data_IF_257538077530
#
_entry.id   IF_257538077530
#
_cell.length_a   1.000
_cell.length_b   1.000
_cell.length_c   1.000
_cell.angle_alpha   90.00
_cell.angle_beta   90.00
_cell.angle_gamma   90.00
#
_symmetry.space_group_name_H-M   'P 1'
#
loop_
_entity.id
_entity.type
_entity.pdbx_description
1 polymer ?
#
# COMPACT_ATOMS: atom_id res chain seq x y z
N UNK A 1 -15.49 43.47 7.77
CA UNK A 1 -15.80 42.43 8.48
C UNK A 1 -15.57 40.89 7.89
N UNK A 2 -14.52 40.19 8.32
CA UNK A 2 -13.52 38.94 7.99
C UNK A 2 -14.49 37.78 8.52
N UNK A 3 -14.68 37.12 8.36
CA UNK A 3 -15.31 35.56 8.71
C UNK A 3 -14.58 35.23 9.75
N UNK A 4 -14.90 35.32 10.89
CA UNK A 4 -13.95 34.13 11.95
C UNK A 4 -14.18 32.72 11.69
N UNK A 5 -13.02 32.12 11.14
CA UNK A 5 -13.00 30.50 11.27
C UNK A 5 -13.08 30.03 12.64
N UNK A 6 -14.00 29.77 12.84
CA UNK A 6 -14.13 28.65 14.79
C UNK A 6 -13.25 27.56 13.93
N UNK A 7 -12.05 26.81 14.43
CA UNK A 7 -11.45 25.96 14.41
C UNK A 7 -12.19 25.31 15.54
N UNK A 8 -12.98 24.14 15.27
CA UNK A 8 -13.63 23.20 16.03
C UNK A 8 -12.37 21.95 16.33
N UNK A 9 -11.52 22.22 17.72
CA UNK A 9 -10.86 21.28 17.83
C UNK A 9 -11.47 19.83 18.62
N UNK A 10 -11.55 18.96 17.61
CA UNK A 10 -12.18 17.85 17.65
C UNK A 10 -11.17 17.05 18.82
N UNK A 11 -11.49 17.14 19.75
CA UNK A 11 -10.64 16.18 20.91
C UNK A 11 -10.66 14.99 20.65
N UNK A 12 -9.26 14.03 20.12
CA UNK A 12 -9.80 12.99 19.85
C UNK A 12 -10.24 12.03 21.36
N UNK A 13 -11.51 10.78 20.69
CA UNK A 13 -11.91 10.43 21.93
C UNK A 13 -10.53 9.51 22.88
N UNK A 14 -11.26 9.66 24.23
CA UNK A 14 -10.08 9.35 25.13
C UNK A 14 -10.03 7.32 24.35
N UNK A 15 -9.14 6.89 24.91
CA UNK A 15 -9.25 5.34 25.02
C UNK A 15 -10.73 4.62 25.91
N UNK A 16 -10.78 4.62 26.39
CA UNK A 16 -11.58 4.64 27.55
C UNK A 16 -12.94 4.56 26.90
N UNK A 17 -13.21 6.02 26.04
CA UNK A 17 -14.38 6.27 25.33
C UNK A 17 -14.46 5.09 24.16
N UNK A 18 -13.51 4.79 23.19
CA UNK A 18 -13.03 3.86 22.27
C UNK A 18 -13.33 2.67 23.04
N UNK A 19 -13.21 2.15 24.33
CA UNK A 19 -13.37 1.02 25.28
C UNK A 19 -14.61 0.84 25.12
N UNK A 20 -15.36 1.38 25.46
CA UNK A 20 -16.71 1.76 25.95
C UNK A 20 -17.78 1.44 24.93
N UNK A 21 -17.30 2.21 23.53
CA UNK A 21 -17.99 1.90 22.15
C UNK A 21 -18.10 0.50 21.31
N UNK A 22 -16.95 0.26 21.97
CA UNK A 22 -16.91 -1.21 21.12
C UNK A 22 -17.15 -2.76 22.16
N UNK A 23 -17.37 -2.65 23.46
CA UNK A 23 -17.76 -3.08 24.25
C UNK A 23 -19.00 -3.77 24.14
N UNK A 24 -18.94 -5.41 23.72
CA UNK A 24 -20.47 -6.24 23.63
C UNK A 24 -20.47 -5.87 22.19
N UNK A 25 -19.41 -5.28 21.41
CA UNK A 25 -19.77 -5.59 20.05
C UNK A 25 -19.26 -5.74 19.08
N UNK A 26 -19.22 -6.74 17.94
CA UNK A 26 -18.59 -6.86 17.07
C UNK A 26 -18.49 -6.31 15.65
N UNK A 27 -17.15 -5.73 15.13
CA UNK A 27 -16.83 -4.96 14.31
C UNK A 27 -16.19 -4.93 13.01
N UNK A 28 -16.34 -4.21 12.46
CA UNK A 28 -15.59 -4.62 11.12
C UNK A 28 -14.49 -3.46 10.75
N UNK A 29 -12.96 -3.70 10.57
CA UNK A 29 -12.25 -2.54 10.63
C UNK A 29 -11.74 -2.03 9.16
N UNK A 30 -11.78 -0.37 9.52
CA UNK A 30 -11.27 -0.15 8.32
C UNK A 30 -9.66 0.36 8.06
N UNK A 31 -9.12 0.01 7.39
CA UNK A 31 -7.65 0.47 7.80
C UNK A 31 -6.78 1.07 6.06
N UNK A 32 -6.22 1.91 6.24
CA UNK A 32 -5.50 2.42 5.17
C UNK A 32 -3.69 2.50 5.72
N UNK A 33 -2.71 3.06 4.93
CA UNK A 33 -2.01 3.23 4.82
C UNK A 33 -0.91 3.54 6.29
N UNK A 34 -1.58 4.18 7.15
CA UNK A 34 -1.21 4.70 8.47
C UNK A 34 -0.79 3.75 9.66
N UNK A 35 -1.36 2.24 9.37
CA UNK A 35 -1.47 1.23 9.72
C UNK A 35 0.25 0.55 9.74
N UNK A 36 0.53 0.41 8.37
CA UNK A 36 1.57 -0.28 7.81
C UNK A 36 2.91 0.62 8.18
N UNK A 37 2.79 1.96 8.48
CA UNK A 37 3.83 2.79 8.92
C UNK A 37 5.07 2.23 9.87
N UNK A 38 4.84 1.92 10.98
CA UNK A 38 5.61 0.93 12.11
C UNK A 38 6.45 -0.85 11.12
N UNK A 39 5.78 -0.84 9.75
CA UNK A 39 6.47 -2.05 8.88
C UNK A 39 7.48 -1.06 7.72
N UNK A 40 7.76 0.29 7.72
CA UNK A 40 8.61 0.81 7.27
C UNK A 40 7.69 1.37 5.32
N UNK A 41 6.21 1.06 5.55
CA UNK A 41 5.90 1.43 4.37
C UNK A 41 5.61 2.76 4.82
N UNK A 42 5.89 3.57 4.02
CA UNK A 42 5.31 4.98 4.51
C UNK A 42 3.58 5.34 3.79
N UNK A 43 3.33 6.41 4.97
CA UNK A 43 1.75 7.09 4.65
C UNK A 43 1.68 8.02 3.40
N UNK A 44 0.41 8.57 2.62
CA UNK A 44 0.14 9.65 2.24
C UNK A 44 -0.28 11.01 2.60
N UNK A 45 -0.13 11.14 4.04
CA UNK A 45 -0.44 11.89 5.09
C UNK A 45 0.37 12.35 5.74
N UNK A 46 1.09 11.77 5.98
CA UNK A 46 2.06 11.46 7.11
C UNK A 46 3.30 13.22 7.31
N UNK A 47 3.72 13.42 8.09
CA UNK A 47 4.75 14.68 8.36
C UNK A 47 5.93 14.34 7.46
N UNK A 48 6.47 15.18 5.91
CA UNK A 48 7.03 14.60 5.13
C UNK A 48 6.48 14.12 4.08
N UNK A 49 5.45 13.75 4.15
CA UNK A 49 4.85 13.14 2.50
C UNK A 49 5.01 13.70 1.80
N UNK A 50 5.70 13.54 0.62
CA UNK A 50 5.94 14.10 -0.64
C UNK A 50 4.37 14.42 -1.75
N UNK A 51 4.49 16.03 -2.28
CA UNK A 51 3.12 15.87 -2.89
C UNK A 51 3.44 15.16 -3.89
N UNK A 52 2.12 14.03 -4.45
CA UNK A 52 2.46 13.09 -5.82
C UNK A 52 1.68 13.60 -6.36
N UNK A 53 1.41 13.53 -7.76
CA UNK A 53 0.75 13.44 -8.92
C UNK A 53 1.04 11.64 -9.52
N UNK A 54 -0.04 10.84 -8.81
CA UNK A 54 0.07 9.68 -9.34
C UNK A 54 -0.74 9.60 -10.73
N UNK A 55 0.19 8.42 -11.27
CA UNK A 55 -0.29 7.95 -12.96
C UNK A 55 -1.96 7.58 -12.93
N UNK A 56 -2.52 8.24 -13.75
CA UNK A 56 -3.98 7.48 -13.99
C UNK A 56 -3.64 6.49 -14.69
N UNK A 57 -4.70 5.18 -14.86
CA UNK A 57 -5.06 4.47 -15.40
C UNK A 57 -5.05 4.57 -17.30
N UNK A 58 -5.89 5.84 -17.58
CA UNK A 58 -5.89 6.20 -19.07
C UNK A 58 -4.55 6.18 -19.65
N UNK A 59 -3.57 6.91 -18.85
CA UNK A 59 -1.94 7.18 -19.34
C UNK A 59 -0.97 5.74 -19.14
N UNK A 60 -1.39 4.71 -18.10
CA UNK A 60 -1.06 3.75 -18.34
C UNK A 60 -1.38 2.77 -19.72
N UNK A 61 -2.54 2.53 -19.99
CA UNK A 61 -3.14 1.82 -21.07
C UNK A 61 -2.53 2.59 -22.30
N UNK A 62 -2.31 4.03 -22.58
CA UNK A 62 -2.29 4.75 -23.63
C UNK A 62 -1.16 5.18 -24.24
N UNK A 63 0.11 5.00 -23.23
CA UNK A 63 1.46 5.47 -23.53
C UNK A 63 2.29 4.53 -22.39
N UNK A 64 2.95 4.57 -23.82
CA UNK A 64 4.24 3.56 -23.52
C UNK A 64 5.46 3.71 -22.54
N UNK A 65 5.67 5.17 -22.55
CA UNK A 65 6.33 5.55 -21.54
C UNK A 65 6.02 6.11 -20.34
N UNK A 66 4.84 6.12 -20.05
CA UNK A 66 3.97 6.11 -18.72
C UNK A 66 4.13 4.60 -18.32
N UNK A 67 4.17 3.32 -19.16
CA UNK A 67 4.37 2.10 -18.86
C UNK A 67 5.46 1.75 -18.72
N UNK A 68 6.24 1.86 -19.23
CA UNK A 68 7.77 1.69 -18.79
C UNK A 68 8.12 2.48 -17.10
N UNK A 69 7.92 3.77 -16.75
CA UNK A 69 7.79 4.50 -16.18
C UNK A 69 7.36 3.94 -14.88
N UNK A 70 5.93 3.56 -14.64
CA UNK A 70 5.30 2.64 -13.80
C UNK A 70 5.86 1.25 -13.32
N UNK A 71 6.69 0.60 -14.26
CA UNK A 71 7.61 -0.85 -14.12
C UNK A 71 8.79 -0.48 -13.59
N UNK A 72 9.35 0.27 -14.13
CA UNK A 72 10.43 0.94 -13.78
C UNK A 72 10.28 1.38 -12.04
N UNK A 73 9.99 2.27 -12.09
CA UNK A 73 9.50 2.72 -10.72
C UNK A 73 8.92 1.62 -9.12
N UNK A 74 7.41 0.73 -9.81
CA UNK A 74 7.39 -0.94 -9.12
C UNK A 74 8.52 -1.41 -8.96
N UNK A 75 9.76 -1.59 -10.02
CA UNK A 75 10.45 -2.53 -10.02
C UNK A 75 11.59 -2.42 -8.95
N UNK A 76 11.71 -1.07 -8.35
CA UNK A 76 12.92 -0.60 -7.69
C UNK A 76 12.12 -0.63 -6.53
N UNK A 77 11.01 -0.08 -6.30
CA UNK A 77 10.11 -0.28 -4.93
C UNK A 77 10.32 -1.47 -4.50
N UNK A 78 9.91 -2.32 -5.69
CA UNK A 78 9.43 -4.03 -5.23
C UNK A 78 10.29 -4.83 -4.13
N UNK A 79 11.62 -4.52 -3.97
CA UNK A 79 12.48 -5.45 -2.90
C UNK A 79 12.44 -5.19 -1.64
N UNK A 80 12.15 -3.21 -1.44
CA UNK A 80 11.56 -3.17 -0.21
C UNK A 80 10.23 -3.51 0.08
N UNK A 81 9.69 -3.28 -0.85
CA UNK A 81 7.80 -2.99 -0.16
C UNK A 81 7.87 -4.70 0.05
N UNK A 82 8.09 -5.76 -0.64
CA UNK A 82 8.03 -6.94 -0.92
C UNK A 82 8.65 -7.80 0.72
N UNK A 83 9.45 -6.82 1.14
CA UNK A 83 10.59 -7.24 2.57
C UNK A 83 9.78 -6.29 3.99
N UNK A 84 8.80 -5.86 4.04
CA UNK A 84 7.63 -5.76 4.90
C UNK A 84 7.36 -6.65 5.37
N UNK A 85 7.30 -6.31 6.71
CA UNK A 85 6.95 -7.41 7.88
C UNK A 85 5.47 -6.85 8.51
N UNK A 86 4.33 -7.63 8.81
CA UNK A 86 3.70 -7.17 9.78
C UNK A 86 3.96 -6.46 11.02
N UNK A 87 3.15 -5.21 11.53
CA UNK A 87 4.16 -4.28 13.05
C UNK A 87 2.48 -5.35 13.83
N UNK A 88 2.66 -4.63 15.11
CA UNK A 88 2.26 -4.97 15.92
C UNK A 88 0.51 -4.64 16.23
N UNK A 89 0.54 -3.35 15.24
CA UNK A 89 -1.17 -3.58 14.88
C UNK A 89 -1.89 -4.33 13.86
N UNK A 90 -1.24 -4.86 13.00
CA UNK A 90 -1.56 -6.13 12.34
C UNK A 90 -1.88 -7.20 13.30
N UNK A 91 -1.04 -7.49 13.94
CA UNK A 91 -0.86 -9.05 15.43
C UNK A 91 -2.27 -8.40 15.58
N UNK A 92 -2.58 -6.82 16.81
CA UNK A 92 -3.83 -6.60 17.14
C UNK A 92 -4.77 -7.17 16.80
N UNK A 93 -4.67 -6.58 15.37
CA UNK A 93 -6.32 -7.39 15.13
C UNK A 93 -6.67 -8.68 14.53
N UNK A 94 -5.33 -9.66 14.40
CA UNK A 94 -5.73 -11.01 14.37
C UNK A 94 -5.88 -11.68 15.67
N UNK A 95 -5.59 -10.86 16.65
CA UNK A 95 -5.90 -11.40 18.21
C UNK A 95 -7.32 -11.08 18.43
N UNK A 96 -7.71 -9.50 18.14
CA UNK A 96 -9.25 -9.61 18.08
C UNK A 96 -10.09 -9.65 16.99
N UNK A 97 -9.67 -10.38 15.97
CA UNK A 97 -10.59 -11.96 15.27
C UNK A 97 -10.47 -13.06 15.82
N UNK A 98 -9.63 -13.36 16.35
CA UNK A 98 -9.77 -14.55 17.25
C UNK A 98 -10.85 -14.43 18.55
N UNK A 99 -10.63 -13.17 18.76
CA UNK A 99 -11.37 -13.62 20.23
C UNK A 99 -12.82 -12.62 19.82
N UNK A 100 -13.21 -13.03 18.47
CA UNK A 100 -14.62 -12.43 18.29
C UNK A 100 -15.23 -11.36 18.15
N UNK A 101 -13.95 -10.10 18.45
CA UNK A 101 -14.28 -8.27 18.37
C UNK A 101 -14.08 -8.33 17.03
N UNK A 102 -13.62 -8.65 16.69
CA UNK A 102 -13.56 -7.90 15.12
C UNK A 102 -14.21 -9.38 13.88
N UNK A 103 -14.88 -8.78 13.63
CA UNK A 103 -15.59 -9.96 12.25
C UNK A 103 -14.88 -10.27 11.04
N UNK A 104 -14.06 -8.89 10.91
CA UNK A 104 -12.78 -8.59 9.52
C UNK A 104 -12.26 -7.09 9.21
N UNK A 105 -11.37 -7.23 8.39
CA UNK A 105 -11.08 -6.35 7.76
C UNK A 105 -11.22 -5.99 6.08
N UNK A 106 -11.61 -4.33 6.08
CA UNK A 106 -11.93 -4.04 4.77
C UNK A 106 -10.42 -2.79 5.24
N UNK A 107 -9.25 -3.13 3.57
CA UNK A 107 -7.88 -2.22 3.82
C UNK A 107 -8.32 -1.41 2.49
N UNK A 108 -7.45 -0.43 2.39
CA UNK A 108 -7.20 0.13 0.89
C UNK A 108 -5.86 -0.09 0.69
N UNK A 109 -4.93 -0.82 1.55
CA UNK A 109 -3.73 -1.10 1.19
C UNK A 109 -3.25 -2.59 0.61
N UNK A 110 -2.56 -1.89 -0.18
CA UNK A 110 -1.91 -2.93 -1.37
C UNK A 110 -0.80 -3.98 -1.25
N UNK A 111 -0.46 -3.84 0.36
CA UNK A 111 1.15 -4.43 0.80
C UNK A 111 0.47 -5.74 1.26
N UNK A 112 -0.60 -6.49 1.23
CA UNK A 112 -0.82 -7.74 1.66
C UNK A 112 -0.52 -8.13 3.27
N UNK A 113 -0.10 -6.96 4.27
CA UNK A 113 0.19 -7.53 5.28
C UNK A 113 -0.53 -8.04 6.61
N UNK A 114 -2.11 -7.66 6.73
CA UNK A 114 -3.24 -8.25 7.08
C UNK A 114 -3.46 -9.62 7.26
N UNK A 115 -3.38 -10.83 5.62
CA UNK A 115 -3.23 -11.43 5.54
C UNK A 115 -1.99 -12.31 5.84
N UNK A 116 -0.71 -11.58 5.62
CA UNK A 116 0.35 -11.96 6.06
C UNK A 116 0.32 -12.45 7.44
N UNK A 117 0.08 -11.62 8.38
CA UNK A 117 -0.50 -11.29 9.93
C UNK A 117 -1.03 -12.45 10.36
N UNK A 118 -1.97 -13.15 9.47
CA UNK A 118 -3.09 -14.20 10.02
C UNK A 118 -4.65 -14.18 9.94
N UNK A 119 -4.60 -12.47 9.76
CA UNK A 119 -6.06 -12.39 9.48
C UNK A 119 -6.47 -13.50 8.48
N UNK A 120 -7.81 -13.49 8.14
CA UNK A 120 -8.77 -14.58 7.31
C UNK A 120 -9.35 -13.59 6.88
N UNK A 121 -10.36 -12.94 7.25
CA UNK A 121 -11.31 -12.52 6.89
C UNK A 121 -10.56 -10.80 6.09
N UNK A 122 -9.98 -11.30 4.70
CA UNK A 122 -9.76 -9.58 4.38
C UNK A 122 -10.50 -9.10 3.09
N UNK A 123 -10.61 -7.87 3.33
CA UNK A 123 -11.33 -7.14 1.55
C UNK A 123 -10.74 -6.07 1.26
N UNK A 124 -9.48 -6.32 0.01
CA UNK A 124 -8.30 -5.73 -0.53
C UNK A 124 -9.47 -4.72 -1.33
N UNK A 125 -10.04 -3.41 -0.60
CA UNK A 125 -10.70 -2.39 -1.93
C UNK A 125 -10.06 -2.17 -3.31
N UNK A 126 -8.13 -1.98 -3.19
CA UNK A 126 -7.82 -1.80 -4.32
C UNK A 126 -6.44 -2.50 -4.83
N UNK A 127 -6.94 -4.17 -4.45
CA UNK A 127 -6.37 -4.88 -4.72
C UNK A 127 -5.17 -5.11 -4.01
N UNK A 128 -4.22 -6.27 -4.56
CA UNK A 128 -2.91 -6.21 -4.13
C UNK A 128 -1.72 -6.64 -4.90
N UNK A 129 -0.66 -5.89 -4.32
CA UNK A 129 0.93 -5.99 -5.14
C UNK A 129 1.20 -7.26 -5.59
N UNK A 130 0.96 -8.39 -4.68
CA UNK A 130 1.41 -9.65 -4.96
C UNK A 130 0.66 -10.50 -6.40
N UNK A 131 0.09 -10.09 -7.28
CA UNK A 131 -0.12 -10.39 -8.25
C UNK A 131 -0.40 -9.42 -9.51
N UNK A 132 -0.25 -9.54 -10.63
CA UNK A 132 -0.06 -8.87 -11.60
C UNK A 132 -1.25 -9.57 -12.58
N UNK A 133 -2.06 -8.88 -13.55
CA UNK A 133 -3.32 -9.15 -14.59
C UNK A 133 -2.66 -8.79 -15.61
N UNK A 134 -2.84 -9.66 -16.62
CA UNK A 134 -2.20 -9.30 -17.95
C UNK A 134 -4.19 -8.35 -18.41
N UNK A 135 -3.78 -7.03 -18.65
CA UNK A 135 -4.89 -6.64 -18.99
C UNK A 135 -5.68 -7.15 -20.70
N UNK A 136 -4.57 -7.61 -21.20
CA UNK A 136 -5.51 -8.40 -22.93
C UNK A 136 -6.54 -9.79 -22.43
N UNK A 137 -5.72 -10.60 -21.69
CA UNK A 137 -6.02 -12.38 -21.64
C UNK A 137 -6.97 -12.46 -20.31
N UNK A 138 -6.82 -11.80 -18.98
CA UNK A 138 -7.01 -11.78 -18.60
C UNK A 138 -5.87 -12.76 -17.15
N UNK A 139 -5.33 -13.00 -17.50
CA UNK A 139 -4.43 -14.34 -16.50
C UNK A 139 -3.45 -13.19 -15.64
N UNK A 140 -3.65 -13.87 -14.61
CA UNK A 140 -2.72 -13.77 -13.19
C UNK A 140 -1.43 -14.27 -13.53
N UNK A 141 -0.35 -13.25 -12.65
CA UNK A 141 0.91 -13.93 -12.48
C UNK A 141 1.80 -13.16 -11.09
N UNK A 142 2.47 -14.59 -10.39
CA UNK A 142 2.62 -13.64 -9.39
C UNK A 142 3.91 -12.15 -9.21
N UNK A 143 3.63 -11.22 -8.62
CA UNK A 143 4.66 -10.26 -8.87
C UNK A 143 5.91 -10.31 -8.79
N UNK A 144 6.71 -11.77 -7.81
CA UNK A 144 7.74 -12.59 -7.86
C UNK A 144 8.09 -12.46 -9.25
N UNK A 145 7.51 -13.38 -10.31
CA UNK A 145 7.83 -14.01 -11.32
C UNK A 145 8.37 -12.69 -12.11
N UNK A 146 7.07 -11.55 -11.99
CA UNK A 146 7.48 -10.60 -12.87
C UNK A 146 8.44 -9.82 -12.03
N UNK A 147 9.25 -9.70 -11.11
CA UNK A 147 10.24 -8.84 -10.73
C UNK A 147 11.00 -9.71 -11.11
N UNK A 148 11.30 -11.01 -11.40
CA UNK A 148 12.55 -11.60 -11.81
C UNK A 148 12.45 -11.17 -13.41
N UNK A 149 11.89 -11.15 -14.06
CA UNK A 149 11.91 -11.30 -15.67
C UNK A 149 12.11 -9.72 -15.77
N UNK A 150 11.30 -8.88 -15.05
CA UNK A 150 11.86 -7.42 -15.59
C UNK A 150 13.38 -6.73 -14.42
N UNK A 151 14.20 -7.47 -13.49
CA UNK A 151 15.56 -8.01 -13.36
C UNK A 151 16.36 -8.46 -14.59
N UNK A 152 15.68 -9.35 -14.64
CA UNK A 152 16.71 -10.34 -16.19
C UNK A 152 16.85 -8.85 -17.04
N UNK A 153 15.56 -8.91 -17.78
CA UNK A 153 15.54 -7.76 -18.61
C UNK A 153 16.31 -6.59 -18.04
N UNK A 154 16.44 -6.24 -17.24
CA UNK A 154 17.35 -4.57 -17.04
C UNK A 154 18.39 -4.97 -15.66
N UNK A 155 19.27 -5.81 -15.83
CA UNK A 155 20.24 -5.63 -15.14
C UNK A 155 21.58 -4.95 -14.77
N UNK A 156 20.84 -3.91 -15.25
CA UNK A 156 21.53 -1.71 -15.33
C UNK A 156 21.03 -1.34 -14.21
N UNK A 157 19.98 -1.58 -13.84
CA UNK A 157 18.82 -1.12 -13.02
C UNK A 157 18.68 -1.97 -11.73
N UNK A 158 20.03 -1.24 -10.69
CA UNK A 158 19.94 -1.61 -9.22
C UNK A 158 18.69 -1.04 -8.57
N UNK A 159 18.59 -1.69 -7.66
CA UNK A 159 17.60 -0.95 -6.39
C UNK A 159 18.35 -0.45 -5.29
N UNK A 160 18.90 0.92 -5.52
CA UNK A 160 19.65 1.07 -4.67
C UNK A 160 19.19 1.01 -2.96
N UNK A 161 19.60 0.73 -1.72
CA UNK A 161 18.95 0.57 -0.67
C UNK A 161 18.43 2.09 0.22
N UNK A 162 18.16 3.46 -0.51
CA UNK A 162 18.13 4.53 0.04
C UNK A 162 17.00 4.90 -1.24
N UNK A 163 16.05 4.09 -1.61
CA UNK A 163 15.04 4.82 -2.80
C UNK A 163 13.93 5.71 -1.77
N UNK A 164 13.23 6.85 -2.14
CA UNK A 164 11.94 6.76 -1.10
C UNK A 164 10.88 6.33 -2.00
N UNK A 165 10.39 5.03 -0.94
CA UNK A 165 9.31 4.52 -1.18
C UNK A 165 7.95 5.39 -1.33
N UNK A 166 7.44 5.33 -2.04
CA UNK A 166 5.75 5.79 -2.10
C UNK A 166 4.78 4.43 -1.49
N UNK A 167 3.72 4.83 -0.80
CA UNK A 167 2.89 3.99 -0.10
C UNK A 167 2.37 2.71 -0.87
N UNK A 168 1.89 3.10 -2.15
CA UNK A 168 2.08 2.05 -3.25
C UNK A 168 3.16 1.11 -3.98
N UNK A 169 4.22 0.95 -3.26
CA UNK A 169 5.71 0.67 -3.66
C UNK A 169 6.16 1.17 -5.07
N UNK A 170 5.76 2.34 -5.20
CA UNK A 170 6.24 2.88 -6.47
C UNK A 170 7.36 3.87 -5.88
N UNK A 171 8.62 4.68 -7.11
CA UNK A 171 9.65 5.01 -6.76
C UNK A 171 9.17 6.11 -8.29
N UNK A 172 9.84 7.03 -8.13
CA UNK A 172 9.51 8.04 -9.08
C UNK A 172 11.28 8.12 -9.77
N UNK A 173 11.00 7.79 -11.14
CA UNK A 173 12.35 7.79 -12.43
C UNK A 173 12.14 8.76 -13.24
N UNK A 174 13.34 9.16 -13.24
CA UNK A 174 13.24 10.72 -14.40
C UNK A 174 13.84 10.11 -15.40
N UNK A 175 14.08 8.79 -15.83
CA UNK A 175 14.45 8.76 -17.58
C UNK A 175 14.71 7.10 -17.24
N UNK A 176 13.77 6.56 -18.71
CA UNK A 176 13.73 5.62 -18.57
C UNK A 176 13.12 4.48 -19.99
N UNK A 177 14.08 5.52 -21.03
CA UNK A 177 14.15 4.86 -22.06
C UNK A 177 14.91 3.74 -22.50
N UNK A 178 16.06 3.23 -21.63
CA UNK A 178 16.77 1.96 -21.43
C UNK A 178 15.67 1.23 -20.75
N UNK A 179 14.58 1.16 -20.01
CA UNK A 179 13.96 0.41 -19.38
C UNK A 179 13.00 -0.88 -20.29
N UNK A 180 13.13 -1.79 -20.44
CA UNK A 180 12.42 -2.70 -20.72
C UNK A 180 11.90 -3.78 -20.89
N UNK A 181 10.51 -3.67 -20.83
CA UNK A 181 9.01 -4.66 -20.20
C UNK A 181 9.00 -5.82 -21.19
N UNK A 182 9.68 -6.95 -20.22
CA UNK A 182 9.44 -8.22 -20.63
C UNK A 182 8.34 -8.89 -21.17
#
# INVERSE_FOLDING_TARGET
>A
MSPTHVHSTVQSPSLDAALLALRGRTVAVLTGAGVSTDSGIPDYRGEGAPVRTPMTFQQFLTDSDYRKRYWAGSHLGWKRFSAAEPNGGHAALVDLELAGVVDGVITQNVDGLHLRAGSRKVVDLHGSMDRVRCLTCGQFFARSSIADQLAAANPWLDSPDSVELSPDGDVEIANVDEFAIP
#
